data_IF_423582514442
#
_entry.id   IF_423582514442
#
_cell.length_a   1.000
_cell.length_b   1.000
_cell.length_c   1.000
_cell.angle_alpha   90.00
_cell.angle_beta   90.00
_cell.angle_gamma   90.00
#
_symmetry.space_group_name_H-M   'P 1'
#
loop_
_entity.id
_entity.type
_entity.pdbx_description
1 polymer ?
#
# COMPACT_ATOMS: atom_id res chain seq x y z
N UNK A 1 6.96 -8.11 5.97
CA UNK A 1 8.27 -8.57 4.65
C UNK A 1 7.73 -9.03 3.32
N UNK A 2 7.53 -10.30 3.36
CA UNK A 2 7.36 -11.08 1.73
C UNK A 2 6.28 -10.15 0.88
N UNK A 3 5.39 -9.54 1.42
CA UNK A 3 4.43 -8.79 0.49
C UNK A 3 5.70 -7.53 0.02
N UNK A 4 6.10 -6.65 1.13
CA UNK A 4 6.98 -5.91 0.73
C UNK A 4 7.76 -5.72 0.09
N UNK A 5 8.44 -6.98 -0.29
CA UNK A 5 9.95 -7.45 -1.05
C UNK A 5 9.32 -8.13 -2.10
N UNK A 6 8.20 -9.23 -2.77
CA UNK A 6 7.87 -9.61 -3.84
C UNK A 6 7.08 -8.57 -4.42
N UNK A 7 6.16 -7.80 -4.14
CA UNK A 7 4.87 -7.17 -4.94
C UNK A 7 5.40 -5.78 -4.86
N UNK A 8 5.69 -4.62 -3.51
CA UNK A 8 5.50 -3.07 -3.52
C UNK A 8 7.17 -2.81 -3.60
N UNK A 9 8.14 -3.00 -3.33
CA UNK A 9 9.48 -3.13 -3.54
C UNK A 9 9.82 -2.85 -5.35
N UNK A 10 9.69 -3.97 -6.23
CA UNK A 10 9.83 -3.74 -7.77
C UNK A 10 9.13 -2.74 -8.57
N UNK A 11 8.17 -2.43 -7.91
CA UNK A 11 6.81 -0.95 -7.90
C UNK A 11 7.34 0.18 -7.85
N UNK A 12 8.48 -0.03 -7.13
CA UNK A 12 8.97 1.73 -6.90
C UNK A 12 9.71 2.47 -8.02
N UNK A 13 10.53 1.27 -8.59
CA UNK A 13 10.99 2.02 -10.29
C UNK A 13 10.04 2.52 -11.08
N UNK A 14 8.98 1.79 -11.05
CA UNK A 14 7.77 1.78 -11.93
C UNK A 14 6.94 3.02 -11.69
N UNK A 15 6.67 3.07 -10.26
CA UNK A 15 6.10 4.40 -9.82
C UNK A 15 6.83 5.94 -10.14
N UNK A 16 8.21 5.53 -9.74
CA UNK A 16 9.06 6.96 -10.40
C UNK A 16 8.94 7.05 -11.85
N UNK A 17 9.58 5.87 -12.80
CA UNK A 17 9.22 6.14 -14.25
C UNK A 17 7.95 6.70 -14.76
N UNK A 18 6.97 6.07 -14.40
CA UNK A 18 5.78 6.25 -14.99
C UNK A 18 5.08 7.24 -14.20
N UNK A 19 5.05 7.56 -13.51
CA UNK A 19 4.83 8.85 -12.56
C UNK A 19 2.99 8.56 -12.52
N UNK A 20 2.24 9.60 -12.02
CA UNK A 20 0.23 9.21 -12.70
C UNK A 20 -0.06 10.39 -13.42
N UNK A 21 -0.51 9.90 -14.51
CA UNK A 21 -1.24 10.07 -15.88
C UNK A 21 -2.68 11.57 -15.51
N UNK A 22 -2.75 12.31 -15.59
CA UNK A 22 -4.48 12.87 -15.33
C UNK A 22 -5.03 13.16 -17.07
N UNK A 23 -5.86 12.85 -16.80
CA UNK A 23 -7.32 12.80 -18.12
C UNK A 23 -8.53 13.36 -17.52
N UNK A 24 -9.63 13.94 -18.61
CA UNK A 24 -11.00 14.17 -18.62
C UNK A 24 -11.52 12.98 -18.24
N UNK A 25 -10.81 11.91 -18.09
CA UNK A 25 -11.54 10.93 -17.19
C UNK A 25 -10.82 10.13 -15.77
N UNK A 26 -10.22 11.00 -15.61
CA UNK A 26 -9.67 10.91 -13.99
C UNK A 26 -7.72 10.95 -13.51
N UNK A 27 -7.23 10.44 -13.12
CA UNK A 27 -6.26 10.23 -12.98
C UNK A 27 -5.79 8.52 -12.78
N UNK A 28 -4.84 7.67 -13.94
CA UNK A 28 -4.44 6.80 -14.09
C UNK A 28 -2.61 6.72 -13.43
N UNK A 29 -3.34 5.80 -11.93
CA UNK A 29 -1.50 5.41 -11.78
C UNK A 29 -0.62 4.45 -12.01
N UNK A 30 0.61 4.22 -11.55
CA UNK A 30 1.62 3.76 -12.23
C UNK A 30 1.01 2.37 -12.08
N UNK A 31 1.13 1.65 -13.83
CA UNK A 31 1.26 0.09 -13.89
C UNK A 31 1.66 -1.12 -12.44
N UNK A 32 0.56 -1.67 -12.13
CA UNK A 32 0.91 -2.93 -10.85
C UNK A 32 0.40 -2.14 -9.77
N UNK A 33 0.03 -0.28 -9.62
CA UNK A 33 -0.45 0.29 -8.49
C UNK A 33 -1.46 -0.67 -7.80
N UNK A 34 -2.24 -0.77 -9.09
CA UNK A 34 -3.75 -1.20 -8.25
C UNK A 34 -4.04 -2.49 -7.84
N UNK A 35 -2.98 -3.23 -8.40
CA UNK A 35 -3.37 -5.19 -8.47
C UNK A 35 -2.25 -4.78 -6.62
N UNK A 36 -1.46 -4.60 -6.65
CA UNK A 36 -0.96 -4.17 -5.50
C UNK A 36 -1.75 -3.52 -3.91
N UNK A 37 -2.14 -3.08 -4.59
CA UNK A 37 -3.44 -2.45 -3.66
C UNK A 37 -4.56 -3.27 -3.57
N UNK A 38 -4.88 -3.99 -4.00
CA UNK A 38 -5.97 -5.03 -4.35
C UNK A 38 -5.64 -6.18 -3.06
N UNK A 39 -4.33 -6.50 -3.48
CA UNK A 39 -3.60 -7.79 -2.29
C UNK A 39 -3.49 -7.06 -1.20
N UNK A 40 -3.09 -5.87 -1.15
CA UNK A 40 -2.89 -5.26 0.42
C UNK A 40 -4.04 -5.63 1.38
N UNK A 41 -5.08 -4.48 0.98
CA UNK A 41 -6.56 -4.61 1.03
C UNK A 41 -7.31 -6.18 1.26
N UNK A 42 -6.85 -7.13 0.54
CA UNK A 42 -7.45 -8.49 0.70
C UNK A 42 -6.17 -9.46 1.72
N UNK A 43 -5.33 -9.13 2.10
CA UNK A 43 -4.52 -9.26 3.04
C UNK A 43 -5.08 -8.58 4.72
N UNK A 44 -5.99 -7.69 4.50
CA UNK A 44 -6.29 -7.34 5.80
C UNK A 44 -5.05 -6.37 6.41
N UNK A 45 -4.12 -5.68 5.36
CA UNK A 45 -3.17 -4.63 6.24
C UNK A 45 -3.97 -3.62 6.29
N UNK A 46 -4.32 -2.92 5.99
CA UNK A 46 -4.92 -1.89 6.42
C UNK A 46 -5.44 -1.52 7.71
N UNK A 47 -6.08 -2.80 8.28
CA UNK A 47 -6.65 -2.64 8.83
C UNK A 47 -7.00 -3.09 10.60
N UNK A 48 -4.73 -3.43 10.49
CA UNK A 48 -4.85 -4.47 11.56
C UNK A 48 -4.80 -3.51 12.80
N UNK A 49 -4.56 -2.07 13.31
CA UNK A 49 -4.69 -1.82 14.37
C UNK A 49 -5.82 -0.83 14.51
N UNK A 50 -7.07 -0.75 13.84
CA UNK A 50 -7.90 -0.38 13.82
C UNK A 50 -8.96 -0.83 14.80
N UNK A 51 -10.32 -0.25 14.85
CA UNK A 51 -10.82 -0.77 15.81
C UNK A 51 -11.95 -1.71 15.44
N UNK A 52 -12.62 -2.36 15.78
CA UNK A 52 -13.18 -3.87 16.06
C UNK A 52 -14.36 -3.51 15.24
N UNK A 53 -14.78 -2.02 15.74
CA UNK A 53 -16.48 -1.73 15.42
C UNK A 53 -16.79 -1.20 13.74
N UNK A 54 -15.18 -1.03 13.75
CA UNK A 54 -15.48 -0.08 12.40
C UNK A 54 -14.76 -1.47 10.98
N UNK A 55 -14.06 -2.92 11.57
CA UNK A 55 -14.15 -3.83 10.55
C UNK A 55 -12.07 -4.24 10.64
N UNK A 56 -11.58 -3.10 11.54
CA UNK A 56 -10.58 -3.63 12.36
C UNK A 56 -10.25 -4.57 12.70
N UNK A 57 -8.70 -4.92 13.02
CA UNK A 57 -8.63 -6.25 13.77
C UNK A 57 -8.23 -6.23 15.49
N UNK A 58 -8.27 -4.60 15.95
CA UNK A 58 -7.81 -4.46 17.21
C UNK A 58 -6.59 -4.68 17.80
N UNK A 59 -5.28 -5.26 16.89
CA UNK A 59 -3.97 -5.56 17.20
C UNK A 59 -3.30 -3.72 17.80
N UNK A 60 -2.25 -4.14 18.60
CA UNK A 60 -1.54 -2.98 18.77
C UNK A 60 -1.18 -1.87 17.51
N UNK A 61 -1.15 -0.49 18.56
CA UNK A 61 -0.65 0.19 17.29
C UNK A 61 0.32 0.45 16.75
N UNK A 62 1.84 -0.38 17.61
CA UNK A 62 3.03 -0.66 17.40
C UNK A 62 3.35 -1.77 16.41
N UNK A 63 2.04 -2.72 15.85
CA UNK A 63 2.54 -3.72 14.67
C UNK A 63 1.63 -3.00 13.81
N UNK A 64 0.84 -1.89 13.49
CA UNK A 64 0.49 -1.47 12.70
C UNK A 64 1.90 -0.15 12.09
N UNK A 65 2.32 0.36 13.37
CA UNK A 65 3.71 1.34 12.96
C UNK A 65 5.07 0.38 12.27
N UNK A 66 4.99 -1.15 12.43
CA UNK A 66 6.42 -1.62 12.20
C UNK A 66 6.12 -2.19 10.65
N UNK A 67 4.59 -2.08 10.45
CA UNK A 67 4.05 -2.72 9.03
C UNK A 67 4.11 -1.69 8.09
N UNK A 68 3.87 0.18 8.54
CA UNK A 68 3.70 0.72 8.03
C UNK A 68 5.46 1.33 7.33
N UNK A 69 6.73 0.66 8.20
CA UNK A 69 7.96 1.11 8.13
C UNK A 69 8.42 0.74 7.13
N UNK A 70 7.92 -1.02 6.81
CA UNK A 70 8.11 -1.18 5.87
C UNK A 70 7.52 -1.52 4.47
N UNK A 71 6.36 -0.77 4.78
CA UNK A 71 5.66 -0.64 3.44
C UNK A 71 6.63 1.01 2.61
N UNK A 72 6.90 1.77 3.87
CA UNK A 72 7.48 3.13 3.14
C UNK A 72 8.80 2.80 2.88
N UNK A 73 9.65 1.59 3.62
CA UNK A 73 10.99 1.61 3.02
C UNK A 73 11.24 0.77 1.75
N UNK A 74 9.52 -0.16 0.95
CA UNK A 74 9.58 -0.93 -0.37
C UNK A 74 9.18 0.32 -0.61
N UNK A 75 8.35 0.90 -0.63
CA UNK A 75 7.55 1.74 -1.47
C UNK A 75 6.96 3.17 -1.37
N UNK A 76 7.50 4.34 -0.60
CA UNK A 76 6.94 5.47 -0.44
C UNK A 76 5.59 5.64 -1.06
N UNK A 77 6.20 6.14 -1.80
CA UNK A 77 4.92 7.02 -2.88
C UNK A 77 3.55 5.80 -3.18
N UNK A 78 3.63 4.52 -3.03
CA UNK A 78 2.30 3.98 -3.11
C UNK A 78 2.01 3.73 -1.45
N UNK A 79 3.00 3.94 -0.37
CA UNK A 79 2.59 3.70 0.67
C UNK A 79 1.27 4.76 1.32
N UNK A 80 1.41 6.00 0.48
CA UNK A 80 0.55 7.22 0.45
C UNK A 80 -0.83 7.21 -0.17
N UNK A 81 -1.51 6.23 -0.74
CA UNK A 81 -2.59 5.89 -1.36
C UNK A 81 -3.31 5.32 0.19
N UNK A 82 -4.94 6.01 0.17
CA UNK A 82 -5.68 5.34 1.19
C UNK A 82 -5.60 4.14 1.79
#
# INVERSE_FOLDING_TARGET
AKFCEQVLAPLNRVGDIEGCTWSESGVKTPTGFKEAYKQFVEGGWPSLAHDVEHGGQGLPESLGLAVSEMVGAANWSWGMYP
#
